data_IF_951127977137
#
_entry.id   IF_951127977137
#
_cell.length_a   1.000
_cell.length_b   1.000
_cell.length_c   1.000
_cell.angle_alpha   90.00
_cell.angle_beta   90.00
_cell.angle_gamma   90.00
#
_symmetry.space_group_name_H-M   'P 1'
#
loop_
_entity.id
_entity.type
_entity.pdbx_description
1 polymer ?
#
# COMPACT_ATOMS: atom_id res chain seq x y z
N UNK A 1 -27.37 -3.71 22.22
CA UNK A 1 -26.14 -3.40 20.69
C UNK A 1 -26.38 -2.93 19.38
N UNK A 2 -27.07 -3.76 18.63
CA UNK A 2 -27.96 -2.69 17.55
C UNK A 2 -28.21 -1.25 17.96
N UNK A 3 -28.77 -0.54 18.94
CA UNK A 3 -29.24 0.48 19.55
C UNK A 3 -27.72 1.54 19.37
N UNK A 4 -26.86 1.60 19.72
CA UNK A 4 -25.82 1.56 20.38
C UNK A 4 -24.95 2.22 19.06
N UNK A 5 -24.62 0.93 17.97
CA UNK A 5 -24.13 1.17 16.61
C UNK A 5 -25.10 2.40 16.16
N UNK A 6 -26.53 2.08 15.99
CA UNK A 6 -27.22 3.08 15.53
C UNK A 6 -27.26 4.50 15.99
N UNK A 7 -26.67 4.78 17.65
CA UNK A 7 -26.42 5.99 18.07
C UNK A 7 -25.01 6.58 17.11
N UNK A 8 -24.18 5.28 17.13
CA UNK A 8 -22.62 5.77 16.88
C UNK A 8 -22.99 6.10 15.15
N UNK A 9 -23.15 5.87 14.51
CA UNK A 9 -23.71 6.14 12.90
C UNK A 9 -24.50 7.39 12.94
N UNK A 10 -25.65 7.54 13.45
CA UNK A 10 -25.88 9.06 13.85
C UNK A 10 -25.35 10.33 14.21
N UNK A 11 -24.16 9.63 15.51
CA UNK A 11 -23.33 10.96 16.12
C UNK A 11 -22.50 11.12 14.72
N UNK A 12 -22.54 12.55 14.25
CA UNK A 12 -22.10 12.89 12.67
C UNK A 12 -20.37 13.22 13.29
N UNK A 13 -19.45 13.45 12.41
CA UNK A 13 -17.92 13.79 12.53
C UNK A 13 -17.92 14.96 12.81
N UNK A 14 -17.33 15.37 14.27
CA UNK A 14 -16.67 17.13 14.52
C UNK A 14 -15.46 16.80 13.78
N UNK A 15 -15.58 18.08 12.15
CA UNK A 15 -14.07 18.20 11.98
C UNK A 15 -14.31 19.85 12.03
N UNK A 16 -13.66 19.84 12.90
CA UNK A 16 -13.23 21.85 13.03
C UNK A 16 -14.46 22.40 13.64
N UNK A 17 -15.28 22.22 14.98
CA UNK A 17 -15.65 22.97 15.53
C UNK A 17 -17.46 23.22 15.27
N UNK A 18 -17.50 22.88 14.05
CA UNK A 18 -19.06 22.88 13.98
C UNK A 18 -19.79 21.27 13.10
N UNK A 19 -20.55 20.97 13.75
CA UNK A 19 -21.63 19.87 13.31
C UNK A 19 -22.30 19.68 12.39
N UNK A 20 -21.23 19.19 11.32
CA UNK A 20 -22.71 18.78 9.86
C UNK A 20 -23.23 17.34 10.18
N UNK A 21 -24.67 17.60 10.32
CA UNK A 21 -25.39 16.39 10.38
C UNK A 21 -24.71 15.46 9.24
N UNK A 22 -24.78 14.00 9.61
CA UNK A 22 -23.64 13.25 7.72
C UNK A 22 -25.06 12.13 7.80
N UNK A 23 -25.65 12.48 6.59
CA UNK A 23 -26.18 11.44 6.12
C UNK A 23 -26.16 10.26 5.67
N UNK A 24 -24.80 9.86 5.35
CA UNK A 24 -24.11 8.85 4.85
C UNK A 24 -22.19 9.29 5.22
N UNK A 25 -22.03 7.76 6.09
CA UNK A 25 -20.74 7.56 6.17
C UNK A 25 -20.22 6.97 7.68
N UNK A 26 -19.64 6.10 8.16
CA UNK A 26 -19.51 5.90 9.16
C UNK A 26 -18.14 6.98 9.85
N UNK A 27 -18.20 7.84 11.18
CA UNK A 27 -17.32 8.80 11.27
C UNK A 27 -15.63 8.25 11.63
N UNK A 28 -15.36 8.26 10.57
CA UNK A 28 -13.25 8.37 10.28
C UNK A 28 -12.94 8.94 11.93
N UNK A 29 -13.20 8.37 13.17
CA UNK A 29 -12.37 8.17 14.41
C UNK A 29 -13.39 7.66 15.63
N UNK A 30 -14.26 7.23 15.59
CA UNK A 30 -14.74 6.28 15.96
C UNK A 30 -14.23 4.59 16.19
N UNK A 31 -13.25 4.40 17.37
CA UNK A 31 -12.65 3.16 17.22
C UNK A 31 -13.64 1.93 16.55
N UNK A 32 -14.62 1.69 16.69
CA UNK A 32 -15.15 0.65 16.28
C UNK A 32 -15.77 0.60 14.56
N UNK A 33 -15.52 1.88 13.99
CA UNK A 33 -15.98 2.75 12.64
C UNK A 33 -14.91 1.47 11.72
N UNK A 34 -13.88 0.75 11.87
CA UNK A 34 -13.15 -0.48 11.17
C UNK A 34 -13.78 -1.71 10.88
N UNK A 35 -14.14 -1.89 12.74
CA UNK A 35 -15.11 -3.25 12.31
C UNK A 35 -16.29 -3.26 11.95
N UNK A 36 -16.88 -2.29 12.11
CA UNK A 36 -18.60 -2.17 10.85
C UNK A 36 -18.08 -2.08 9.88
N UNK A 37 -17.09 -1.31 8.81
CA UNK A 37 -16.72 -1.79 7.69
C UNK A 37 -16.36 -3.01 7.24
N UNK A 38 -15.67 -3.53 8.25
CA UNK A 38 -15.02 -4.89 7.95
C UNK A 38 -16.28 -5.52 7.64
N UNK A 39 -17.47 -5.95 8.81
CA UNK A 39 -18.66 -6.41 8.68
C UNK A 39 -19.13 -5.77 7.83
N UNK A 40 -19.72 -5.19 7.28
CA UNK A 40 -20.23 -4.55 5.76
C UNK A 40 -19.59 -5.27 4.65
N UNK A 41 -18.36 -4.90 5.06
CA UNK A 41 -18.25 -5.39 3.46
C UNK A 41 -17.62 -7.44 3.24
N UNK A 42 -17.85 -7.54 4.08
CA UNK A 42 -17.78 -9.51 4.20
C UNK A 42 -19.22 -9.77 4.01
N UNK A 43 -20.06 -9.21 4.19
CA UNK A 43 -21.29 -9.53 3.95
C UNK A 43 -21.99 -8.93 1.91
N UNK A 44 -21.61 -8.06 1.86
CA UNK A 44 -22.11 -7.47 0.02
C UNK A 44 -20.77 -7.67 -0.19
N UNK A 45 -19.35 -8.06 0.03
CA UNK A 45 -18.36 -8.85 -1.07
C UNK A 45 -18.17 -10.08 -0.74
N UNK A 46 -17.32 -10.57 0.72
CA UNK A 46 -17.20 -11.73 0.35
C UNK A 46 -17.83 -12.70 0.26
N UNK A 47 -18.96 -12.79 0.69
CA UNK A 47 -19.79 -13.62 0.74
C UNK A 47 -20.77 -13.62 -0.50
N UNK A 48 -21.01 -12.85 -0.62
CA UNK A 48 -21.20 -12.88 -2.29
C UNK A 48 -20.53 -12.86 -3.52
N UNK A 49 -18.87 -12.83 -3.42
CA UNK A 49 -18.29 -13.07 -4.01
C UNK A 49 -17.92 -14.77 -4.04
N UNK A 50 -18.05 -15.23 -3.07
CA UNK A 50 -17.87 -16.97 -3.07
C UNK A 50 -18.85 -17.61 -3.51
N UNK A 51 -19.85 -17.04 -3.48
CA UNK A 51 -21.50 -17.68 -3.99
C UNK A 51 -21.35 -17.04 -5.34
N UNK A 52 -20.97 -16.22 -6.17
CA UNK A 52 -20.67 -15.72 -7.86
C UNK A 52 -19.60 -16.95 -8.15
N UNK A 53 -18.76 -17.13 -7.72
CA UNK A 53 -17.29 -17.68 -7.60
C UNK A 53 -18.25 -19.47 -7.86
N UNK A 54 -18.93 -19.84 -7.34
CA UNK A 54 -19.59 -21.26 -7.63
C UNK A 54 -20.53 -21.20 -8.27
N UNK A 55 -21.44 -20.06 -9.04
CA UNK A 55 -21.91 -20.64 -9.78
C UNK A 55 -21.71 -19.94 -11.46
N UNK A 56 -21.25 -18.68 -11.43
CA UNK A 56 -20.85 -18.56 -12.49
C UNK A 56 -18.97 -18.51 -13.33
N UNK A 57 -17.87 -18.98 -12.22
CA UNK A 57 -17.07 -18.92 -12.51
C UNK A 57 -16.43 -20.07 -13.26
N UNK A 58 -15.96 -19.84 -14.45
CA UNK A 58 -15.49 -21.50 -15.29
C UNK A 58 -14.20 -21.78 -14.91
N UNK A 59 -13.66 -20.69 -14.34
CA UNK A 59 -11.98 -20.90 -13.85
C UNK A 59 -11.85 -21.18 -12.67
N UNK A 60 -10.44 -20.64 -12.45
CA UNK A 60 -10.19 -20.46 -10.46
C UNK A 60 -10.24 -18.76 -10.37
N UNK A 61 -10.81 -18.61 -9.03
CA UNK A 61 -10.77 -17.41 -8.46
C UNK A 61 -10.32 -17.46 -7.70
N UNK A 62 -9.43 -16.05 -7.25
CA UNK A 62 -8.56 -15.97 -5.98
C UNK A 62 -9.28 -14.81 -5.10
N UNK A 63 -9.04 -14.04 -4.21
CA UNK A 63 -9.80 -12.84 -3.73
C UNK A 63 -9.00 -12.72 -2.53
N UNK A 64 -7.92 -11.89 -2.31
CA UNK A 64 -7.05 -11.15 -1.37
C UNK A 64 -8.17 -10.15 -1.01
N UNK A 65 -8.22 -9.34 0.16
CA UNK A 65 -8.93 -7.92 0.68
C UNK A 65 -8.25 -7.95 2.00
N UNK A 66 -7.89 -6.25 1.94
CA UNK A 66 -7.25 -5.75 3.20
C UNK A 66 -8.57 -4.61 3.30
N UNK A 67 -9.12 -4.07 4.83
CA UNK A 67 -10.15 -3.63 4.79
C UNK A 67 -10.88 -3.46 3.38
N UNK A 68 -11.10 -2.09 2.84
CA UNK A 68 -11.90 -1.77 1.58
C UNK A 68 -10.75 -2.01 0.54
N UNK A 69 -9.68 -2.34 0.41
CA UNK A 69 -8.89 -2.34 -0.44
C UNK A 69 -8.68 -3.97 -0.99
N UNK A 70 -8.54 -4.48 -2.13
CA UNK A 70 -8.86 -5.96 -2.64
C UNK A 70 -8.21 -6.02 -4.25
N UNK A 71 -8.04 -7.16 -4.16
CA UNK A 71 -7.76 -7.67 -5.57
C UNK A 71 -7.96 -9.15 -5.87
N UNK A 72 -8.53 -9.14 -6.97
CA UNK A 72 -9.60 -10.72 -7.75
C UNK A 72 -8.53 -10.77 -8.25
N UNK A 73 -8.25 -11.96 -8.16
CA UNK A 73 -7.40 -13.11 -9.40
C UNK A 73 -8.19 -13.72 -10.49
N UNK A 74 -8.19 -14.24 -11.60
CA UNK A 74 -9.27 -14.97 -12.38
C UNK A 74 -8.05 -15.54 -13.23
N UNK A 75 -8.41 -17.08 -13.60
CA UNK A 75 -7.80 -17.89 -14.85
C UNK A 75 -8.17 -17.45 -16.12
N UNK A 76 -9.40 -17.27 -15.95
CA UNK A 76 -9.82 -16.74 -17.61
C UNK A 76 -10.11 -15.29 -17.52
N UNK A 77 -10.16 -14.27 -18.95
CA UNK A 77 -10.42 -13.15 -18.88
C UNK A 77 -11.97 -13.20 -18.64
N UNK A 78 -12.67 -14.11 -19.79
CA UNK A 78 -14.05 -13.71 -19.48
C UNK A 78 -15.21 -13.39 -18.30
N UNK A 79 -14.56 -14.37 -16.99
CA UNK A 79 -14.81 -14.53 -15.62
C UNK A 79 -14.43 -13.14 -15.24
N UNK A 80 -13.59 -12.99 -15.18
CA UNK A 80 -13.33 -11.43 -14.93
C UNK A 80 -13.65 -10.39 -15.54
N UNK A 81 -14.37 -9.82 -16.52
CA UNK A 81 -15.07 -8.81 -16.96
C UNK A 81 -16.30 -9.14 -16.49
N UNK A 82 -17.09 -10.22 -16.74
CA UNK A 82 -18.47 -10.81 -16.05
C UNK A 82 -18.23 -10.32 -14.51
N UNK A 83 -17.16 -10.59 -13.35
CA UNK A 83 -17.31 -10.89 -12.03
C UNK A 83 -17.38 -8.75 -11.74
N UNK A 84 -16.18 -7.76 -12.82
CA UNK A 84 -16.69 -6.55 -12.86
C UNK A 84 -17.77 -6.22 -13.17
N UNK A 85 -18.37 -6.53 -14.08
CA UNK A 85 -19.67 -5.85 -14.30
C UNK A 85 -20.36 -5.71 -13.32
N UNK A 86 -20.80 -7.78 -12.62
CA UNK A 86 -21.52 -8.33 -11.48
C UNK A 86 -21.27 -7.06 -10.05
N UNK A 87 -19.82 -7.02 -9.75
CA UNK A 87 -19.24 -6.14 -8.98
C UNK A 87 -19.69 -5.12 -8.94
N UNK A 88 -19.78 -4.27 -9.77
CA UNK A 88 -20.23 -2.81 -10.32
C UNK A 88 -21.57 -2.85 -9.87
N UNK A 89 -22.57 -3.49 -10.45
CA UNK A 89 -24.05 -3.68 -10.02
C UNK A 89 -24.16 -3.99 -8.81
N UNK A 90 -23.80 -4.49 -8.20
CA UNK A 90 -24.00 -5.54 -6.44
C UNK A 90 -23.62 -3.95 -5.82
N UNK A 91 -22.26 -3.62 -6.19
CA UNK A 91 -21.94 -2.35 -5.52
C UNK A 91 -22.71 -1.39 -5.03
N UNK A 92 -23.58 -0.78 -6.60
CA UNK A 92 -24.10 0.18 -6.58
C UNK A 92 -25.56 -0.12 -5.74
N UNK A 93 -26.16 -1.42 -5.85
CA UNK A 93 -26.98 -2.18 -5.04
C UNK A 93 -27.20 -1.23 -3.55
N UNK A 94 -25.88 -1.07 -3.05
CA UNK A 94 -25.43 -0.94 -1.56
C UNK A 94 -25.45 0.73 -1.55
N UNK A 95 -25.33 1.44 -2.32
CA UNK A 95 -24.91 3.13 -2.57
C UNK A 95 -23.10 2.82 -2.32
N UNK A 96 -22.95 2.12 -3.11
CA UNK A 96 -21.50 2.40 -3.25
C UNK A 96 -20.95 2.04 -4.48
N UNK A 97 -19.76 2.97 -4.70
CA UNK A 97 -19.29 2.77 -5.79
C UNK A 97 -17.59 2.71 -6.21
N UNK A 98 -17.63 1.73 -7.24
CA UNK A 98 -16.39 1.60 -7.29
C UNK A 98 -15.35 2.63 -8.31
N UNK A 99 -14.02 2.94 -7.87
CA UNK A 99 -13.21 4.13 -8.31
C UNK A 99 -12.55 3.55 -9.66
N UNK A 100 -13.43 4.54 -10.56
CA UNK A 100 -13.11 3.70 -12.27
C UNK A 100 -11.45 3.97 -11.84
N UNK A 101 -10.87 5.10 -11.42
CA UNK A 101 -8.91 5.01 -11.95
C UNK A 101 -8.23 4.20 -10.75
N UNK A 102 -9.07 3.26 -10.03
CA UNK A 102 -8.27 2.55 -9.30
C UNK A 102 -8.66 1.20 -9.91
N UNK A 103 -9.31 1.02 -10.57
CA UNK A 103 -10.01 -0.03 -10.87
C UNK A 103 -9.22 -0.43 -12.37
N UNK A 104 -8.55 -1.82 -12.35
CA UNK A 104 -8.40 -2.36 -13.54
C UNK A 104 -8.04 -3.78 -13.75
N UNK A 105 -8.41 -3.49 -14.88
CA UNK A 105 -8.10 -5.15 -15.16
C UNK A 105 -6.78 -5.45 -16.08
N UNK A 106 -6.11 -6.23 -15.42
CA UNK A 106 -4.79 -6.41 -16.21
C UNK A 106 -4.66 -7.62 -15.89
N UNK A 107 -3.55 -8.10 -17.62
CA UNK A 107 -2.98 -9.10 -17.32
C UNK A 107 -1.90 -9.72 -16.20
N UNK A 108 -2.01 -10.30 -15.69
CA UNK A 108 -0.95 -11.20 -14.66
C UNK A 108 -0.70 -12.53 -14.55
N UNK A 109 0.41 -12.88 -14.28
CA UNK A 109 0.96 -14.30 -13.88
C UNK A 109 1.02 -14.95 -14.90
N UNK A 110 1.49 -16.25 -14.98
CA UNK A 110 2.49 -16.86 -15.28
C UNK A 110 2.10 -17.29 -16.36
N UNK A 111 1.13 -17.47 -17.02
CA UNK A 111 0.53 -17.40 -18.05
C UNK A 111 0.39 -16.48 -19.40
N UNK A 112 -0.15 -15.08 -18.68
CA UNK A 112 -0.13 -13.86 -19.12
C UNK A 112 1.68 -13.03 -19.87
N UNK A 113 2.68 -13.66 -18.58
CA UNK A 113 4.19 -13.68 -19.06
C UNK A 113 5.03 -14.25 -20.35
N UNK A 114 3.83 -15.16 -20.20
CA UNK A 114 4.51 -16.67 -21.37
C UNK A 114 3.87 -16.14 -23.14
N UNK A 115 2.40 -15.82 -22.60
CA UNK A 115 1.70 -15.24 -23.89
C UNK A 115 2.18 -14.40 -24.23
N UNK A 116 2.71 -13.46 -23.50
CA UNK A 116 3.19 -12.20 -24.20
C UNK A 116 4.65 -12.03 -24.29
N UNK A 117 5.57 -13.02 -24.38
CA UNK A 117 6.94 -13.60 -24.52
C UNK A 117 6.48 -14.01 -26.22
N UNK A 118 5.38 -15.19 -26.19
CA UNK A 118 5.20 -15.63 -27.55
C UNK A 118 4.81 -14.43 -28.76
N UNK A 119 4.21 -13.88 -28.02
CA UNK A 119 3.76 -12.46 -29.13
C UNK A 119 4.80 -11.06 -29.40
N UNK A 120 6.00 -11.98 -28.31
CA UNK A 120 6.96 -10.19 -28.83
C UNK A 120 6.70 -9.39 -28.04
N UNK A 121 5.68 -9.33 -27.05
CA UNK A 121 5.98 -8.27 -26.05
C UNK A 121 6.42 -7.49 -25.43
N UNK A 122 6.14 -6.62 -24.75
CA UNK A 122 7.03 -5.94 -23.28
C UNK A 122 6.09 -7.08 -21.98
N UNK A 123 6.99 -7.17 -20.98
CA UNK A 123 6.14 -7.78 -19.92
C UNK A 123 4.91 -7.40 -19.42
N UNK A 124 4.82 -7.93 -18.79
CA UNK A 124 2.88 -8.24 -17.94
C UNK A 124 2.96 -6.68 -17.00
N UNK A 125 1.65 -6.41 -17.40
CA UNK A 125 1.55 -4.81 -16.38
C UNK A 125 1.96 -5.04 -14.73
N UNK A 126 1.90 -3.90 -14.18
CA UNK A 126 2.49 -4.08 -12.64
C UNK A 126 1.09 -3.59 -12.14
N UNK A 127 0.63 -3.84 -10.60
CA UNK A 127 0.21 -3.22 -9.93
C UNK A 127 0.56 -3.12 -8.58
N UNK A 128 -0.15 -1.76 -7.55
CA UNK A 128 0.39 -1.56 -6.52
C UNK A 128 -0.89 -1.95 -5.41
N UNK A 129 -0.05 -3.05 -4.11
CA UNK A 129 -1.05 -3.56 -3.57
C UNK A 129 -0.52 -3.58 -2.11
N UNK A 130 -1.35 -2.78 -1.04
CA UNK A 130 -0.47 -2.98 0.32
C UNK A 130 0.80 -2.33 0.20
N UNK A 131 1.18 -0.96 -0.61
CA UNK A 131 2.34 -0.25 -0.32
C UNK A 131 3.41 -1.36 -1.15
N UNK A 132 3.07 -2.22 -1.91
CA UNK A 132 3.73 -2.74 -2.77
C UNK A 132 3.78 -2.63 -4.01
N UNK A 133 4.42 -2.71 -5.34
CA UNK A 133 4.28 -2.89 -6.27
C UNK A 133 4.68 -4.58 -6.68
N UNK A 134 3.68 -5.26 -7.42
CA UNK A 134 3.92 -6.51 -7.62
C UNK A 134 4.03 -6.65 -9.24
N UNK A 135 4.99 -7.33 -9.79
CA UNK A 135 5.07 -7.81 -10.93
C UNK A 135 5.73 -9.10 -11.34
N UNK A 136 5.49 -9.41 -12.24
CA UNK A 136 6.11 -10.84 -12.60
C UNK A 136 7.48 -10.93 -12.80
N UNK A 137 8.36 -12.02 -12.15
CA UNK A 137 9.78 -12.12 -12.26
C UNK A 137 9.84 -13.58 -12.61
N UNK A 138 11.72 -14.09 -12.79
CA UNK A 138 12.18 -15.25 -12.38
C UNK A 138 12.81 -15.80 -11.86
N UNK A 139 12.88 -16.51 -11.06
CA UNK A 139 14.18 -16.97 -9.51
C UNK A 139 15.64 -17.04 -10.91
N UNK A 140 16.61 -17.58 -10.16
CA UNK A 140 17.90 -17.44 -11.28
C UNK A 140 17.62 -19.06 -11.36
N UNK A 141 16.82 -19.76 -11.07
CA UNK A 141 16.68 -21.00 -11.90
C UNK A 141 15.80 -21.24 -12.52
N UNK A 142 15.22 -20.09 -13.20
CA UNK A 142 14.63 -19.74 -14.36
C UNK A 142 12.76 -19.97 -13.32
N UNK A 143 12.43 -20.54 -12.88
CA UNK A 143 10.85 -20.69 -11.90
C UNK A 143 10.90 -19.43 -11.97
N UNK A 144 9.13 -19.20 -12.60
CA UNK A 144 8.27 -18.08 -12.30
C UNK A 144 7.70 -17.89 -10.87
N UNK A 145 8.15 -16.63 -10.73
CA UNK A 145 7.66 -15.83 -9.19
C UNK A 145 6.75 -14.17 -9.50
N UNK A 146 6.03 -14.00 -8.57
CA UNK A 146 5.87 -13.09 -8.43
C UNK A 146 6.78 -12.04 -7.37
N UNK A 147 7.28 -11.08 -7.74
CA UNK A 147 8.32 -10.14 -7.29
C UNK A 147 7.37 -8.72 -6.14
N UNK A 148 7.54 -8.42 -5.56
CA UNK A 148 7.37 -7.25 -5.24
C UNK A 148 8.36 -6.34 -4.68
N UNK A 149 8.55 -5.24 -5.12
CA UNK A 149 9.04 -3.81 -4.94
C UNK A 149 8.58 -2.77 -3.79
N UNK A 150 8.81 -2.03 -2.96
CA UNK A 150 8.16 -0.80 -2.41
C UNK A 150 7.33 -0.06 -3.83
N UNK A 151 6.11 0.50 -3.18
CA UNK A 151 5.74 1.26 -4.00
C UNK A 151 6.48 2.55 -4.47
N UNK A 152 6.81 3.10 -5.52
CA UNK A 152 7.63 4.08 -5.68
C UNK A 152 7.05 5.56 -5.06
N UNK A 153 5.38 5.98 -5.57
CA UNK A 153 4.56 6.90 -4.60
C UNK A 153 5.09 7.16 -2.85
N UNK A 154 4.65 6.08 -2.62
CA UNK A 154 4.91 5.35 -1.27
C UNK A 154 6.52 6.37 -0.62
N UNK A 155 6.97 5.41 -1.46
CA UNK A 155 8.73 5.82 -1.18
C UNK A 155 9.02 7.11 -1.10
N UNK A 156 8.52 8.04 -1.98
CA UNK A 156 8.99 9.44 -2.70
C UNK A 156 8.14 10.08 -1.55
N UNK A 157 7.00 9.79 -1.03
CA UNK A 157 5.77 10.67 0.06
C UNK A 157 6.81 10.24 1.50
N UNK A 158 6.84 9.27 1.77
CA UNK A 158 7.56 9.01 3.08
C UNK A 158 9.12 9.78 3.20
N UNK A 159 10.12 9.38 1.70
CA UNK A 159 11.50 10.49 1.88
C UNK A 159 11.36 11.51 2.11
N UNK A 160 10.11 12.49 1.57
CA UNK A 160 9.84 13.69 1.88
C UNK A 160 9.59 14.14 3.03
N UNK A 161 8.49 13.30 3.29
CA UNK A 161 7.94 13.44 5.18
C UNK A 161 9.95 13.74 6.34
N UNK A 162 10.38 12.85 5.62
CA UNK A 162 11.67 12.45 6.46
C UNK A 162 12.14 13.37 6.53
N UNK A 163 12.59 13.96 5.11
CA UNK A 163 13.44 15.53 5.16
C UNK A 163 12.92 16.59 5.38
N UNK A 164 11.32 16.77 6.28
CA UNK A 164 11.04 17.74 6.75
C UNK A 164 11.23 17.48 8.21
N UNK A 165 11.19 16.17 9.00
CA UNK A 165 11.74 15.34 10.19
C UNK A 165 13.13 15.62 10.32
N UNK A 166 14.02 15.43 9.34
CA UNK A 166 15.08 15.77 9.97
C UNK A 166 15.98 16.77 10.18
N UNK A 167 15.23 18.10 9.03
CA UNK A 167 15.37 19.45 9.10
C UNK A 167 14.95 19.58 11.43
N UNK A 168 14.09 19.31 11.57
CA UNK A 168 13.30 19.66 12.95
C UNK A 168 14.03 18.74 13.72
N UNK A 169 14.88 17.99 13.52
CA UNK A 169 15.69 17.16 14.48
C UNK A 169 17.09 17.57 14.75
N UNK A 170 17.45 18.47 13.53
CA UNK A 170 18.68 19.03 13.05
C UNK A 170 19.37 19.43 14.49
N UNK A 171 19.22 19.93 15.71
CA UNK A 171 19.92 21.12 16.32
C UNK A 171 19.56 19.92 18.00
N UNK A 172 18.78 18.83 17.73
CA UNK A 172 18.99 17.64 18.87
C UNK A 172 20.67 17.32 19.06
N UNK A 173 20.63 16.72 20.36
CA UNK A 173 21.72 15.85 20.26
C UNK A 173 22.02 14.98 19.37
N UNK A 174 23.22 14.56 19.11
CA UNK A 174 23.56 13.30 18.15
C UNK A 174 23.03 11.76 18.36
N UNK A 175 23.59 11.94 19.49
CA UNK A 175 22.82 10.23 20.01
C UNK A 175 21.29 10.42 19.73
N UNK A 176 20.25 11.35 20.54
CA UNK A 176 18.95 11.59 19.41
C UNK A 176 18.23 11.42 18.26
N UNK A 177 19.52 12.08 17.43
CA UNK A 177 19.32 12.05 16.01
C UNK A 177 19.22 10.54 15.51
N UNK A 178 20.44 9.82 16.07
CA UNK A 178 20.92 8.44 15.76
C UNK A 178 19.51 7.38 15.88
N UNK A 179 19.03 7.56 17.28
CA UNK A 179 18.06 6.78 17.88
C UNK A 179 16.79 6.98 16.77
N UNK A 180 16.53 7.91 16.11
CA UNK A 180 15.41 8.42 15.51
C UNK A 180 15.89 8.14 14.17
N UNK A 181 17.12 7.78 13.53
CA UNK A 181 17.15 7.67 12.03
C UNK A 181 17.12 5.98 11.99
N UNK A 182 18.00 5.22 13.47
CA UNK A 182 17.55 4.17 13.48
C UNK A 182 16.08 3.09 13.55
N UNK A 183 15.51 4.18 14.27
CA UNK A 183 13.99 3.60 14.83
C UNK A 183 13.64 4.04 13.32
N UNK A 184 13.10 4.85 12.45
CA UNK A 184 12.93 4.99 11.16
C UNK A 184 12.92 4.07 10.01
N UNK A 185 14.53 3.36 10.36
CA UNK A 185 15.21 2.18 9.33
C UNK A 185 14.44 1.21 10.23
N UNK A 186 14.45 0.82 11.71
CA UNK A 186 13.76 -0.68 11.93
C UNK A 186 12.31 -0.71 11.68
N UNK A 187 11.74 0.20 11.77
CA UNK A 187 10.11 0.67 11.14
C UNK A 187 10.40 0.35 9.64
N UNK A 188 10.29 0.69 8.99
CA UNK A 188 11.21 0.75 7.46
C UNK A 188 11.35 -1.00 6.67
N UNK A 189 12.01 -0.86 7.85
CA UNK A 189 12.70 -2.80 7.41
C UNK A 189 11.39 -4.01 7.51
N UNK A 190 11.03 -3.67 8.75
CA UNK A 190 10.22 -4.39 9.38
C UNK A 190 8.92 -4.79 8.55
N UNK A 191 8.35 -3.58 7.40
CA UNK A 191 7.31 -3.91 7.03
C UNK A 191 7.72 -4.34 5.25
N UNK A 192 8.84 -3.43 4.99
CA UNK A 192 9.64 -3.65 3.64
C UNK A 192 10.44 -5.03 3.36
N UNK A 193 10.64 -5.19 4.42
CA UNK A 193 11.67 -6.44 4.50
C UNK A 193 11.18 -7.56 3.51
N UNK A 194 10.68 -7.82 2.66
CA UNK A 194 10.30 -8.95 1.78
C UNK A 194 11.61 -9.22 0.60
N UNK A 195 11.77 -10.06 0.70
CA UNK A 195 13.00 -10.97 -0.78
C UNK A 195 12.13 -10.01 -1.88
N UNK A 196 13.90 -9.93 -2.78
CA UNK A 196 13.47 -9.23 -3.68
C UNK A 196 13.29 -7.84 -3.88
N UNK A 197 12.56 -7.20 -2.22
CA UNK A 197 13.12 -5.71 -1.88
C UNK A 197 14.37 -4.98 -1.70
N UNK A 198 15.88 -5.60 -1.60
CA UNK A 198 17.26 -5.20 -1.00
C UNK A 198 17.27 -4.24 -1.92
N UNK A 199 17.10 -3.52 -3.26
CA UNK A 199 17.90 -2.74 -4.05
C UNK A 199 16.76 -1.23 -3.17
N UNK A 200 15.35 -1.47 -3.10
CA UNK A 200 14.59 -0.49 -2.78
C UNK A 200 15.24 -0.32 -1.06
N UNK A 201 15.30 -1.56 -0.54
CA UNK A 201 15.76 -1.23 1.16
C UNK A 201 16.81 -0.34 1.16
N UNK A 202 18.40 -0.64 -0.08
CA UNK A 202 19.47 -0.09 0.23
C UNK A 202 19.30 0.86 -0.26
N UNK A 203 18.51 1.59 -1.36
CA UNK A 203 18.16 2.75 -1.65
C UNK A 203 17.64 3.72 -0.53
N UNK A 204 16.87 3.12 0.01
CA UNK A 204 16.18 3.81 1.10
C UNK A 204 17.71 4.38 2.15
N UNK A 205 17.85 3.27 2.83
CA UNK A 205 19.18 3.35 3.39
C UNK A 205 20.40 4.95 3.16
N UNK A 206 20.17 4.81 2.07
CA UNK A 206 21.61 5.39 1.49
C UNK A 206 20.85 7.10 1.24
N UNK A 207 19.29 6.89 1.14
CA UNK A 207 18.57 8.38 1.31
C UNK A 207 19.39 8.85 2.92
N UNK A 208 18.59 8.11 3.79
CA UNK A 208 18.33 8.34 5.24
C UNK A 208 20.04 8.55 5.51
N UNK A 209 20.94 8.27 5.27
CA UNK A 209 22.80 8.26 5.67
C UNK A 209 22.78 9.82 5.40
N UNK A 210 22.34 10.06 3.57
CA UNK A 210 22.79 11.45 2.90
C UNK A 210 22.10 12.28 3.62
N UNK A 211 20.35 11.96 4.01
CA UNK A 211 20.07 13.25 4.50
C UNK A 211 20.04 13.56 6.18
N UNK A 212 20.90 12.51 6.84
CA UNK A 212 21.72 13.10 8.53
C UNK A 212 23.04 13.97 8.03
N UNK A 213 23.76 13.22 7.06
CA UNK A 213 24.66 13.70 6.96
C UNK A 213 24.78 15.17 6.53
N UNK A 214 23.50 15.38 5.34
CA UNK A 214 23.34 16.53 5.11
C UNK A 214 23.26 18.15 6.34
N UNK A 215 22.06 17.26 6.95
CA UNK A 215 22.09 17.95 8.55
C UNK A 215 22.85 18.05 9.53
N UNK A 216 24.16 16.82 9.65
CA UNK A 216 25.01 17.49 10.36
C UNK A 216 26.58 18.76 9.61
N UNK A 217 26.36 18.83 8.40
CA UNK A 217 26.85 19.71 7.62
C UNK A 217 26.48 20.87 7.94
N UNK A 218 25.03 21.29 7.81
CA UNK A 218 24.45 22.56 8.09
C UNK A 218 24.55 23.07 9.34
N UNK A 219 24.61 22.25 10.42
CA UNK A 219 24.78 22.47 11.81
C UNK A 219 25.99 23.02 11.66
N UNK A 220 26.95 22.44 11.54
CA UNK A 220 28.29 22.57 12.14
C UNK A 220 28.55 23.30 11.09
N UNK A 221 28.16 23.74 10.47
CA UNK A 221 28.88 24.70 9.21
C UNK A 221 30.14 24.09 8.39
N UNK A 222 30.20 23.32 8.64
CA UNK A 222 31.72 22.32 8.02
C UNK A 222 31.50 22.14 6.95
N UNK A 223 31.00 22.31 6.05
CA UNK A 223 30.84 21.38 4.67
C UNK A 223 31.38 20.75 3.94
N UNK A 224 32.81 21.70 4.01
CA UNK A 224 33.73 21.37 2.91
C UNK A 224 34.57 20.11 4.07
N UNK A 225 34.23 19.92 5.31
CA UNK A 225 35.03 18.86 6.27
C UNK A 225 34.40 17.39 6.06
N UNK A 226 33.32 17.07 6.52
CA UNK A 226 32.96 16.62 6.86
C UNK A 226 32.54 15.51 5.63
N UNK A 227 33.46 14.33 5.36
CA UNK A 227 33.42 13.22 4.64
C UNK A 227 32.37 12.09 4.62
N UNK A 228 32.51 11.62 3.93
CA UNK A 228 31.58 10.08 4.66
C UNK A 228 32.36 8.96 5.31
N UNK A 229 34.01 8.91 5.26
CA UNK A 229 34.91 8.34 6.01
C UNK A 229 34.00 8.61 7.86
N UNK A 230 34.52 10.19 7.57
CA UNK A 230 33.88 11.05 9.36
C UNK A 230 32.82 10.54 10.00
N UNK A 231 31.91 11.07 8.91
CA UNK A 231 30.29 10.21 9.40
C UNK A 231 30.28 8.60 9.80
N UNK A 232 30.80 7.70 9.09
CA UNK A 232 31.14 6.57 9.36
C UNK A 232 32.00 6.25 10.75
N UNK A 233 32.46 6.84 10.98
CA UNK A 233 33.46 6.98 12.36
C UNK A 233 32.62 7.73 13.70
N UNK A 234 31.44 8.82 13.14
CA UNK A 234 30.89 9.28 13.85
C UNK A 234 28.95 8.12 14.10
N UNK A 235 28.74 7.21 13.29
CA UNK A 235 27.41 6.64 13.56
C UNK A 235 27.74 5.23 13.14
#
# INVERSE_FOLDING_TARGET
ILRLIGLWLRAGVLESGEKQETDRGTPQGAGISPLLANIFLHYILDLWAHQWRRRHAHGRVVIVRYADDFVMGFEKKADAEEMLLALKARLAGFGLTLHEDKTRLIEFGRFAALSRQRRGERRPETFAFLGFTHYCGRTRDGRFIVKHKTEGKRLTRKLTALRQDAWRLMHAPMAAQHRWFAAVLRGHYGYYGRPHNYPALNGFHRQMRRMWLRCLRRRSQKSRRMGWSEFETLT
#
